data_IF_627271941252
#
_entry.id   IF_627271941252
#
_cell.length_a   1.000
_cell.length_b   1.000
_cell.length_c   1.000
_cell.angle_alpha   90.00
_cell.angle_beta   90.00
_cell.angle_gamma   90.00
#
_symmetry.space_group_name_H-M   'P 1'
#
loop_
_entity.id
_entity.type
_entity.pdbx_description
1 polymer ?
#
# COMPACT_ATOMS: atom_id res chain seq x y z
N UNK A 1 -8.71 -3.89 -43.07
CA UNK A 1 -9.55 -3.11 -42.16
C UNK A 1 -8.18 -2.66 -41.06
N UNK A 2 -8.58 -1.71 -40.33
CA UNK A 2 -7.34 -1.02 -39.52
C UNK A 2 -8.00 -1.15 -38.41
N UNK A 3 -7.20 -1.62 -37.56
CA UNK A 3 -7.31 -2.34 -36.06
C UNK A 3 -7.40 -1.16 -35.23
N UNK A 4 -8.75 -0.98 -34.36
CA UNK A 4 -9.16 0.42 -33.75
C UNK A 4 -8.33 0.00 -32.36
N UNK A 5 -7.39 1.32 -31.87
CA UNK A 5 -6.55 0.92 -30.83
C UNK A 5 -6.53 2.14 -29.79
N UNK A 6 -6.35 2.40 -28.41
CA UNK A 6 -6.22 3.73 -27.97
C UNK A 6 -5.57 3.29 -26.56
N UNK A 7 -5.15 4.34 -26.18
CA UNK A 7 -4.17 4.54 -24.65
C UNK A 7 -4.33 5.29 -23.51
N UNK A 8 -4.42 4.73 -22.37
CA UNK A 8 -4.34 5.31 -21.13
C UNK A 8 -3.88 5.34 -19.77
N UNK A 9 -3.54 6.48 -19.61
CA UNK A 9 -2.65 6.32 -18.59
C UNK A 9 -2.86 6.14 -17.11
N UNK A 10 -3.70 4.95 -16.39
CA UNK A 10 -4.34 5.20 -15.48
C UNK A 10 -3.44 5.71 -13.81
N UNK A 11 -2.45 5.77 -14.08
CA UNK A 11 -1.47 6.56 -12.94
C UNK A 11 -2.06 7.95 -12.77
N UNK A 12 -1.91 8.62 -14.11
CA UNK A 12 -2.90 9.91 -14.32
C UNK A 12 -4.30 10.12 -13.56
N UNK A 13 -4.86 8.89 -13.88
CA UNK A 13 -6.33 9.02 -14.23
C UNK A 13 -6.84 8.92 -12.51
N UNK A 14 -5.83 8.18 -11.61
CA UNK A 14 -5.79 8.10 -10.53
C UNK A 14 -5.68 9.28 -9.38
N UNK A 15 -4.33 9.97 -9.69
CA UNK A 15 -3.83 11.13 -9.29
C UNK A 15 -5.04 12.65 -9.30
N UNK A 16 -5.55 12.25 -10.29
CA UNK A 16 -6.47 13.15 -10.55
C UNK A 16 -7.82 12.63 -9.90
N UNK A 17 -8.12 11.59 -8.96
CA UNK A 17 -9.65 11.34 -8.89
C UNK A 17 -9.40 11.98 -7.53
N UNK A 18 -10.12 12.89 -6.85
CA UNK A 18 -10.35 13.30 -5.43
C UNK A 18 -10.30 11.85 -3.72
N UNK A 19 -11.05 11.18 -4.93
CA UNK A 19 -11.60 9.93 -3.71
C UNK A 19 -10.35 8.85 -3.87
N UNK A 20 -9.69 9.29 -4.65
CA UNK A 20 -8.35 7.86 -4.61
C UNK A 20 -7.15 8.55 -3.73
N UNK A 21 -7.33 10.29 -4.27
CA UNK A 21 -5.86 11.02 -3.07
C UNK A 21 -6.68 10.79 -1.27
N UNK A 22 -8.04 10.69 -1.31
CA UNK A 22 -8.09 10.60 -0.04
C UNK A 22 -8.06 9.23 0.65
N UNK A 23 -8.18 8.11 -0.43
CA UNK A 23 -8.20 6.42 -0.18
C UNK A 23 -6.72 6.36 0.29
N UNK A 24 -5.56 6.69 -0.56
CA UNK A 24 -4.34 6.91 -0.36
C UNK A 24 -4.11 7.80 1.26
N UNK A 25 -4.38 9.04 1.23
CA UNK A 25 -4.33 9.72 2.70
C UNK A 25 -4.75 8.54 3.91
N UNK A 26 -5.59 7.71 3.53
CA UNK A 26 -6.35 7.33 5.21
C UNK A 26 -5.08 6.02 5.15
N UNK A 27 -4.96 4.97 4.11
CA UNK A 27 -3.51 4.22 4.34
C UNK A 27 -2.50 4.40 4.52
N UNK A 28 -1.80 5.57 3.74
CA UNK A 28 -0.64 6.15 4.50
C UNK A 28 -0.56 6.67 6.29
N UNK A 29 -1.80 7.50 6.53
CA UNK A 29 -1.56 7.75 8.02
C UNK A 29 -1.88 6.62 9.01
N UNK A 30 -3.20 5.45 8.49
CA UNK A 30 -2.95 4.05 8.88
C UNK A 30 -1.24 3.40 9.44
N UNK A 31 -0.44 3.42 8.12
CA UNK A 31 0.54 2.91 7.81
C UNK A 31 1.69 3.87 8.85
N UNK A 32 1.24 5.01 9.44
CA UNK A 32 2.59 5.77 9.96
C UNK A 32 2.20 5.15 11.36
N UNK A 33 0.51 5.18 11.84
CA UNK A 33 0.60 5.07 13.11
C UNK A 33 1.02 3.66 13.85
N UNK A 34 0.79 2.59 13.05
CA UNK A 34 1.45 1.59 13.13
C UNK A 34 2.29 0.94 13.06
N UNK A 35 3.38 1.87 12.20
CA UNK A 35 4.85 2.13 12.33
C UNK A 35 5.36 2.12 13.66
N UNK A 36 4.41 3.57 14.12
CA UNK A 36 4.60 4.61 15.30
C UNK A 36 4.34 3.04 16.81
N UNK A 37 3.42 2.34 16.56
CA UNK A 37 3.07 1.28 17.30
C UNK A 37 4.43 -0.09 17.70
N UNK A 38 4.81 -0.43 16.54
CA UNK A 38 6.00 -1.24 16.22
C UNK A 38 7.17 -0.72 17.00
N UNK A 39 7.21 0.92 16.59
CA UNK A 39 8.63 1.41 16.81
C UNK A 39 8.79 1.43 18.43
N UNK A 40 7.37 1.94 19.03
CA UNK A 40 7.43 2.02 20.46
C UNK A 40 7.86 0.67 21.41
N UNK A 41 7.43 -0.59 20.96
CA UNK A 41 7.53 -1.94 20.90
C UNK A 41 8.77 -2.29 21.05
N UNK A 42 9.54 -2.22 19.58
CA UNK A 42 11.07 -2.06 19.59
C UNK A 42 11.77 -1.57 20.68
N UNK A 43 11.26 -0.14 21.00
CA UNK A 43 12.32 0.94 22.12
C UNK A 43 11.82 0.14 23.53
N UNK A 44 10.64 -0.40 23.88
CA UNK A 44 10.48 -0.99 24.91
C UNK A 44 11.51 -2.29 25.07
N UNK A 45 11.57 -3.32 23.82
CA UNK A 45 12.23 -4.59 23.73
C UNK A 45 13.85 -3.98 23.70
N UNK A 46 14.17 -2.87 23.62
CA UNK A 46 15.49 -2.13 23.41
C UNK A 46 15.98 -1.91 24.71
N UNK A 47 14.97 -1.50 25.49
CA UNK A 47 15.32 -0.82 27.20
C UNK A 47 15.18 -1.70 27.84
N UNK A 48 15.01 -3.31 27.65
CA UNK A 48 14.61 -4.39 28.19
C UNK A 48 16.65 -5.29 28.49
N UNK A 49 16.45 -4.79 27.29
CA UNK A 49 17.77 -5.49 27.02
C UNK A 49 19.07 -4.80 27.21
N UNK A 50 19.19 -3.35 27.15
CA UNK A 50 20.07 -2.22 27.51
C UNK A 50 19.92 -2.77 29.26
N UNK A 51 18.84 -2.62 30.28
CA UNK A 51 19.00 -2.78 31.46
C UNK A 51 19.52 -4.16 31.68
N UNK A 52 19.10 -5.71 30.98
CA UNK A 52 19.47 -6.37 31.34
C UNK A 52 21.45 -6.51 31.05
N UNK A 53 21.81 -6.16 30.36
CA UNK A 53 23.48 -5.92 29.96
C UNK A 53 24.10 -4.96 31.25
N UNK A 54 23.12 -4.05 31.98
CA UNK A 54 24.10 -3.25 32.70
C UNK A 54 23.58 -3.66 34.05
N UNK A 55 22.53 -4.93 34.27
CA UNK A 55 22.52 -5.30 35.42
C UNK A 55 23.07 -6.89 35.81
N UNK A 56 23.08 -7.52 34.93
CA UNK A 56 23.18 -9.20 34.95
C UNK A 56 24.19 -10.00 35.51
N UNK A 57 25.12 -9.07 35.87
CA UNK A 57 26.47 -9.09 36.49
C UNK A 57 26.05 -9.35 38.02
N UNK A 58 25.00 -8.59 38.60
CA UNK A 58 24.19 -8.49 40.00
C UNK A 58 23.02 -9.41 40.22
N UNK A 59 22.66 -10.36 38.95
CA UNK A 59 21.54 -10.80 39.32
C UNK A 59 21.72 -12.37 39.58
N UNK A 60 21.13 -13.19 40.08
CA UNK A 60 20.75 -14.33 40.62
C UNK A 60 20.29 -15.56 39.28
N UNK A 61 21.41 -16.41 39.09
CA UNK A 61 20.73 -17.37 37.97
C UNK A 61 19.11 -17.35 37.61
N UNK A 62 18.12 -17.49 38.89
CA UNK A 62 17.15 -17.24 38.75
C UNK A 62 16.31 -16.07 37.76
N UNK A 63 16.73 -15.11 38.68
CA UNK A 63 16.30 -13.88 37.98
C UNK A 63 17.04 -13.22 37.04
N UNK A 64 18.04 -14.13 35.96
CA UNK A 64 19.26 -13.86 35.37
C UNK A 64 17.68 -14.71 34.14
N UNK A 65 17.17 -16.00 34.11
CA UNK A 65 16.48 -16.65 33.03
C UNK A 65 15.42 -16.07 33.25
N UNK A 66 14.58 -14.92 33.99
CA UNK A 66 13.37 -14.82 33.85
C UNK A 66 13.84 -13.32 33.07
N UNK A 67 14.20 -12.46 33.40
CA UNK A 67 14.47 -11.39 32.55
C UNK A 67 14.88 -11.76 30.87
N UNK A 68 15.61 -12.88 30.38
CA UNK A 68 16.10 -13.04 29.16
C UNK A 68 14.75 -13.80 28.89
N UNK A 69 14.12 -14.42 29.48
CA UNK A 69 12.64 -14.94 29.17
C UNK A 69 11.83 -13.64 28.41
N UNK A 70 11.79 -12.54 29.70
CA UNK A 70 10.91 -11.66 28.99
C UNK A 70 11.37 -10.72 27.78
N UNK A 71 12.28 -10.88 27.16
CA UNK A 71 13.07 -10.21 26.26
C UNK A 71 12.72 -10.99 25.10
N UNK A 72 12.54 -12.38 24.85
CA UNK A 72 12.43 -13.16 24.29
C UNK A 72 11.12 -13.12 24.02
N UNK A 73 10.20 -13.10 24.57
CA UNK A 73 8.50 -12.59 25.14
C UNK A 73 8.54 -11.27 24.16
N UNK A 74 9.09 -10.66 24.40
CA UNK A 74 8.74 -9.13 24.20
C UNK A 74 9.30 -8.96 22.65
N UNK A 75 10.42 -9.86 21.87
CA UNK A 75 10.68 -9.75 20.87
C UNK A 75 9.78 -10.31 19.84
N UNK A 76 9.44 -11.62 20.40
CA UNK A 76 8.09 -12.10 19.66
C UNK A 76 6.84 -11.62 19.65
N UNK A 77 6.94 -10.74 20.65
CA UNK A 77 5.57 -9.45 20.41
C UNK A 77 5.70 -8.44 19.27
N UNK A 78 7.09 -8.29 19.30
CA UNK A 78 7.10 -6.96 18.03
C UNK A 78 7.32 -7.89 16.34
N UNK A 79 7.32 -9.48 16.32
CA UNK A 79 7.15 -9.84 15.27
C UNK A 79 6.16 -9.81 14.46
N UNK A 80 5.31 -10.32 15.88
CA UNK A 80 3.97 -10.86 15.74
C UNK A 80 3.18 -9.46 15.24
N UNK A 81 3.41 -8.01 15.88
CA UNK A 81 2.59 -6.79 15.42
C UNK A 81 3.11 -6.20 14.08
N UNK A 82 4.62 -6.51 13.53
CA UNK A 82 5.04 -6.14 12.32
C UNK A 82 3.83 -7.16 11.10
N UNK A 83 4.40 -8.57 11.37
CA UNK A 83 3.04 -9.45 10.96
C UNK A 83 1.70 -9.32 10.63
N UNK A 84 1.61 -8.74 11.70
CA UNK A 84 -0.08 -8.13 11.49
C UNK A 84 -0.54 -6.98 11.31
N UNK A 85 0.22 -5.96 10.80
CA UNK A 85 0.19 -4.76 10.67
C UNK A 85 0.73 -4.43 9.04
N UNK A 86 1.65 -5.31 8.49
CA UNK A 86 2.20 -5.26 7.52
C UNK A 86 3.20 -6.31 6.79
N UNK A 87 2.49 -7.68 7.27
CA UNK A 87 2.76 -8.85 6.85
C UNK A 87 1.86 -8.89 5.34
N UNK A 88 2.36 -10.35 4.26
CA UNK A 88 1.58 -10.52 3.08
C UNK A 88 0.20 -10.31 3.37
N UNK A 89 -0.77 -10.77 4.20
CA UNK A 89 -1.87 -10.77 4.46
C UNK A 89 -2.44 -9.54 5.63
N UNK A 90 -1.69 -8.71 6.07
CA UNK A 90 -1.82 -7.55 7.23
C UNK A 90 -3.24 -7.13 7.10
N UNK A 91 -3.16 -5.91 7.90
CA UNK A 91 -3.99 -5.29 8.97
C UNK A 91 -3.84 -4.20 6.85
N UNK A 92 -2.46 -3.56 6.83
CA UNK A 92 -1.99 -2.58 5.73
C UNK A 92 -2.53 -2.75 4.03
N UNK A 93 -2.59 -4.17 4.18
CA UNK A 93 -2.94 -4.87 2.21
C UNK A 93 -4.09 -5.07 2.84
N UNK A 94 -5.09 -5.48 3.48
CA UNK A 94 -6.29 -5.45 3.94
C UNK A 94 -7.10 -3.98 3.52
N UNK A 95 -6.43 -2.87 4.42
CA UNK A 95 -7.12 -1.67 4.18
C UNK A 95 -7.04 -1.40 2.74
N UNK A 96 -5.95 -0.82 2.57
CA UNK A 96 -5.31 -0.65 1.26
C UNK A 96 -6.86 -1.40 -0.03
N UNK A 97 -6.36 -2.73 0.29
CA UNK A 97 -7.46 -3.21 -0.86
C UNK A 97 -9.21 -2.71 -0.37
N UNK A 98 -9.62 -2.80 0.43
CA UNK A 98 -10.86 -1.79 0.76
C UNK A 98 -11.14 -0.62 0.53
N UNK A 99 -10.01 0.16 0.52
CA UNK A 99 -10.02 1.40 0.88
C UNK A 99 -9.76 1.95 -1.26
N UNK A 100 -9.01 1.13 -2.06
CA UNK A 100 -7.95 1.54 -3.07
C UNK A 100 -8.66 0.75 -4.09
N UNK A 101 -8.91 -0.74 -3.96
CA UNK A 101 -9.85 -1.21 -5.15
C UNK A 101 -10.73 -1.15 -5.55
N UNK A 102 -11.86 -0.48 -4.92
CA UNK A 102 -13.46 0.22 -5.46
C UNK A 102 -12.69 1.02 -6.18
N UNK A 103 -12.16 2.00 -6.20
CA UNK A 103 -11.59 3.05 -7.28
C UNK A 103 -10.78 2.67 -8.55
N UNK A 104 -9.93 1.08 -8.18
CA UNK A 104 -9.44 1.28 -9.54
C UNK A 104 -10.14 0.02 -10.53
N UNK A 105 -10.93 -0.40 -9.55
CA UNK A 105 -11.96 -1.15 -10.66
C UNK A 105 -13.03 -0.28 -11.67
N UNK A 106 -13.44 0.67 -10.59
CA UNK A 106 -14.30 2.10 -11.15
C UNK A 106 -13.56 2.70 -12.50
N UNK A 107 -12.31 3.15 -12.54
CA UNK A 107 -11.12 3.23 -13.43
C UNK A 107 -11.53 2.44 -14.57
N UNK A 108 -11.07 1.42 -14.08
CA UNK A 108 -11.29 -0.01 -15.26
C UNK A 108 -12.79 0.02 -16.30
N UNK A 109 -13.68 0.36 -15.13
CA UNK A 109 -15.29 0.56 -15.55
C UNK A 109 -15.45 1.50 -16.72
N UNK A 110 -14.97 2.70 -16.38
CA UNK A 110 -14.98 3.82 -17.32
C UNK A 110 -13.81 3.28 -18.77
N UNK A 111 -12.89 2.55 -18.64
CA UNK A 111 -11.97 2.50 -19.64
C UNK A 111 -12.75 1.11 -20.65
N UNK A 112 -13.74 0.46 -20.28
CA UNK A 112 -13.83 -0.62 -20.91
C UNK A 112 -15.30 -0.07 -21.81
N UNK A 113 -16.57 0.79 -20.64
CA UNK A 113 -17.58 2.02 -21.29
C UNK A 113 -17.09 3.16 -22.38
N UNK A 114 -15.71 3.52 -22.50
CA UNK A 114 -15.19 4.10 -23.47
C UNK A 114 -14.83 3.08 -24.58
N UNK A 115 -14.25 1.93 -24.45
CA UNK A 115 -13.80 1.21 -25.55
C UNK A 115 -14.68 1.14 -26.36
N UNK A 116 -15.86 0.55 -26.07
CA UNK A 116 -16.87 0.14 -26.38
C UNK A 116 -17.78 1.69 -27.24
N UNK A 117 -18.07 2.76 -26.77
CA UNK A 117 -18.03 4.06 -27.06
C UNK A 117 -17.33 4.27 -28.50
N UNK A 118 -16.33 4.13 -28.28
CA UNK A 118 -15.31 4.37 -29.18
C UNK A 118 -14.94 3.23 -30.10
N UNK A 119 -15.59 2.40 -30.20
CA UNK A 119 -15.34 0.87 -30.89
C UNK A 119 -13.74 0.44 -30.70
N UNK A 120 -12.77 0.13 -29.79
CA UNK A 120 -11.41 -0.33 -29.39
C UNK A 120 -11.44 -1.26 -29.36
N UNK A 121 -10.86 -2.08 -30.32
CA UNK A 121 -10.44 -3.39 -29.94
C UNK A 121 -9.44 -3.72 -28.91
N UNK A 122 -8.56 -2.29 -28.64
CA UNK A 122 -7.40 -2.62 -27.62
C UNK A 122 -7.11 -1.31 -27.04
N UNK A 123 -7.31 -1.45 -25.54
CA UNK A 123 -6.62 -0.48 -25.11
C UNK A 123 -5.73 -0.76 -24.20
N UNK A 124 -4.04 0.10 -24.55
CA UNK A 124 -2.82 -0.19 -23.36
C UNK A 124 -2.94 0.87 -22.48
N UNK A 125 -2.81 0.43 -21.51
CA UNK A 125 -1.84 1.49 -20.28
C UNK A 125 -0.82 1.65 -20.04
N UNK A 126 -0.22 3.05 -20.36
CA UNK A 126 0.97 4.01 -21.05
C UNK A 126 1.55 4.40 -19.34
N UNK A 127 0.55 3.74 -17.89
CA UNK A 127 1.65 4.25 -16.79
C UNK A 127 3.13 3.39 -16.72
N UNK A 128 3.90 4.42 -15.76
CA UNK A 128 5.23 4.07 -15.78
C UNK A 128 5.13 2.67 -15.91
N UNK A 129 5.02 1.52 -15.69
CA UNK A 129 5.61 0.05 -16.02
C UNK A 129 5.01 -0.32 -17.18
N UNK A 130 4.47 0.30 -17.67
CA UNK A 130 3.65 -0.88 -19.27
C UNK A 130 5.05 -0.80 -20.43
N UNK A 131 6.31 -0.07 -20.49
CA UNK A 131 6.95 -0.42 -21.37
C UNK A 131 6.44 0.77 -22.82
N UNK A 132 4.92 1.41 -22.73
CA UNK A 132 4.89 2.07 -23.52
C UNK A 132 6.11 3.38 -24.11
N UNK A 133 6.33 3.68 -24.66
CA UNK A 133 7.15 4.85 -24.87
C UNK A 133 6.67 6.15 -25.78
N UNK A 134 5.90 5.68 -26.56
CA UNK A 134 5.35 6.89 -27.56
C UNK A 134 3.81 6.66 -27.78
N UNK A 135 3.35 7.61 -27.61
CA UNK A 135 1.72 7.52 -28.14
C UNK A 135 1.29 8.79 -29.01
N UNK A 136 0.70 8.93 -30.08
CA UNK A 136 -0.19 9.85 -30.50
C UNK A 136 -0.88 10.76 -29.42
N UNK A 137 -1.34 12.22 -29.58
CA UNK A 137 -2.12 12.81 -28.59
C UNK A 137 -3.72 12.13 -28.93
N UNK A 138 -3.89 11.95 -29.90
CA UNK A 138 -5.34 11.65 -30.32
C UNK A 138 -6.10 10.02 -30.34
N UNK A 139 -4.80 9.36 -30.08
CA UNK A 139 -4.99 8.06 -29.52
C UNK A 139 -4.79 7.70 -27.84
N UNK A 140 -4.47 8.66 -27.05
CA UNK A 140 -4.10 9.01 -25.37
C UNK A 140 -5.86 9.38 -25.07
N UNK A 141 -6.75 8.36 -24.40
CA UNK A 141 -7.51 8.89 -23.87
C UNK A 141 -8.14 8.85 -22.26
N UNK A 142 -7.16 8.99 -21.92
CA UNK A 142 -7.13 9.46 -20.32
C UNK A 142 -7.75 10.48 -19.86
N UNK A 143 -7.47 11.70 -20.58
CA UNK A 143 -8.46 13.06 -20.21
C UNK A 143 -10.13 12.72 -20.20
N UNK A 144 -10.51 11.94 -21.43
CA UNK A 144 -12.27 11.24 -21.77
C UNK A 144 -12.28 10.46 -20.54
N UNK A 145 -11.63 9.72 -20.51
CA UNK A 145 -11.84 8.79 -18.98
C UNK A 145 -12.09 9.34 -17.81
N UNK A 146 -11.29 10.43 -17.37
CA UNK A 146 -11.29 11.09 -15.96
C UNK A 146 -12.28 12.18 -16.15
N UNK A 147 -12.79 12.61 -17.51
CA UNK A 147 -14.03 13.63 -17.21
C UNK A 147 -15.28 12.47 -17.07
N UNK A 148 -15.24 11.71 -17.66
CA UNK A 148 -16.09 10.74 -17.70
C UNK A 148 -16.39 9.97 -15.86
N UNK A 149 -15.41 9.95 -15.16
CA UNK A 149 -15.53 9.63 -13.56
C UNK A 149 -15.76 10.81 -12.96
N UNK A 150 -15.54 12.45 -13.58
CA UNK A 150 -16.19 13.57 -12.93
C UNK A 150 -17.76 13.91 -12.59
N UNK A 151 -17.91 12.90 -13.69
CA UNK A 151 -19.65 13.48 -13.39
C UNK A 151 -20.37 12.50 -12.51
#
# INVERSE_FOLDING_TARGET
MAQRYGVVDTDYILKNLPEYAQAKSQVDQLSTQWAGEVSALQSELQSLKDALAAEQILLSPEKLEKREAAIVQKAEEVLALQQKYFGPEGMLFEKRTQLVQPIQDKVFGAVQALAQKRKLELVLDKSAQSGVLFVEKEKDYSEEVLNSLKK
#
